data_IF_989501059423
#
_entry.id   IF_989501059423
#
_cell.length_a   1.000
_cell.length_b   1.000
_cell.length_c   1.000
_cell.angle_alpha   90.00
_cell.angle_beta   90.00
_cell.angle_gamma   90.00
#
_symmetry.space_group_name_H-M   'P 1'
#
loop_
_entity.id
_entity.type
_entity.pdbx_description
1 polymer ?
#
# COMPACT_ATOMS: atom_id res chain seq x y z
N UNK A 1 14.31 5.76 7.88
CA UNK A 1 13.09 4.56 7.93
C UNK A 1 12.58 4.42 6.64
N UNK A 2 12.08 3.63 5.73
CA UNK A 2 11.59 3.47 4.53
C UNK A 2 10.17 3.02 4.86
N UNK A 3 9.21 4.15 4.42
CA UNK A 3 7.71 4.37 4.63
C UNK A 3 6.93 3.87 3.28
N UNK A 4 5.70 3.06 2.96
CA UNK A 4 4.73 2.59 2.43
C UNK A 4 3.72 2.90 2.32
N UNK A 5 2.76 4.04 1.63
CA UNK A 5 1.21 3.87 2.22
C UNK A 5 0.65 2.76 1.78
N UNK A 6 -0.06 2.47 2.53
CA UNK A 6 -0.71 1.47 2.65
C UNK A 6 -2.30 1.85 2.90
N UNK A 7 -2.61 2.59 2.24
CA UNK A 7 -4.20 3.08 2.27
C UNK A 7 -4.74 2.39 0.85
N UNK A 8 -3.89 2.77 0.08
CA UNK A 8 -4.49 2.87 -1.84
C UNK A 8 -3.51 2.00 -1.82
N UNK A 9 -4.74 1.21 -3.01
CA UNK A 9 -4.23 -0.17 -3.71
C UNK A 9 -3.39 -0.01 -4.48
N UNK A 10 -2.47 -0.47 -4.97
CA UNK A 10 -1.68 -0.81 -5.92
C UNK A 10 -0.67 -1.80 -6.04
N UNK A 11 -0.46 -2.38 -7.48
CA UNK A 11 0.57 -3.19 -8.18
C UNK A 11 1.56 -2.81 -8.90
N UNK A 12 2.55 -3.32 -8.65
CA UNK A 12 3.79 -3.27 -9.37
C UNK A 12 3.94 -4.03 -10.50
N UNK A 13 4.45 -3.49 -11.64
CA UNK A 13 5.05 -3.46 -12.51
C UNK A 13 6.13 -4.48 -12.58
N UNK A 14 6.57 -6.02 -12.97
CA UNK A 14 7.50 -6.75 -13.43
C UNK A 14 8.13 -6.94 -14.83
N UNK A 15 9.35 -7.67 -14.71
CA UNK A 15 9.77 -7.87 -16.19
C UNK A 15 9.97 -9.68 -15.55
N UNK A 16 9.85 -10.18 -16.70
CA UNK A 16 10.07 -12.18 -17.13
C UNK A 16 11.89 -11.84 -16.18
N UNK A 17 12.31 -12.29 -15.32
CA UNK A 17 13.61 -12.44 -15.14
C UNK A 17 14.17 -13.98 -15.37
N UNK A 18 13.31 -14.97 -15.25
CA UNK A 18 13.53 -16.41 -15.99
C UNK A 18 12.35 -17.24 -15.40
N UNK A 19 12.49 -18.48 -16.80
CA UNK A 19 11.42 -19.38 -16.47
C UNK A 19 11.69 -20.79 -17.30
N UNK A 20 11.19 -21.31 -16.63
CA UNK A 20 11.50 -22.87 -16.80
C UNK A 20 11.35 -23.26 -18.65
N UNK A 21 9.76 -23.32 -18.94
CA UNK A 21 9.48 -23.59 -20.19
C UNK A 21 7.98 -23.10 -20.29
N UNK A 22 7.46 -22.61 -21.91
CA UNK A 22 6.57 -21.86 -22.06
C UNK A 22 6.38 -22.74 -23.39
N UNK A 23 4.87 -23.21 -23.51
CA UNK A 23 4.32 -23.67 -25.14
C UNK A 23 3.47 -22.33 -26.08
N UNK A 24 4.47 -22.92 -27.23
CA UNK A 24 4.38 -22.22 -28.46
C UNK A 24 4.04 -20.50 -27.83
N UNK A 25 2.76 -19.90 -28.33
CA UNK A 25 2.91 -18.42 -27.95
C UNK A 25 2.22 -17.90 -26.42
N UNK A 26 2.21 -19.07 -26.08
CA UNK A 26 1.70 -18.88 -24.26
C UNK A 26 3.12 -18.64 -23.25
N UNK A 27 3.70 -17.35 -23.25
CA UNK A 27 4.85 -17.12 -23.03
C UNK A 27 5.05 -16.37 -21.62
N UNK A 28 6.05 -16.42 -21.16
CA UNK A 28 5.72 -16.18 -19.56
C UNK A 28 5.33 -14.41 -19.56
N UNK A 29 5.70 -13.64 -20.07
CA UNK A 29 5.34 -12.36 -20.41
C UNK A 29 3.82 -11.89 -20.51
N UNK A 30 2.89 -13.20 -20.92
CA UNK A 30 1.63 -13.24 -21.18
C UNK A 30 0.59 -12.81 -19.17
N UNK A 31 1.77 -13.01 -18.30
CA UNK A 31 1.37 -13.25 -16.64
C UNK A 31 1.15 -11.69 -16.80
N UNK A 32 2.31 -11.01 -16.90
CA UNK A 32 2.48 -9.40 -16.55
C UNK A 32 1.69 -8.53 -17.49
N UNK A 33 0.89 -8.76 -18.46
CA UNK A 33 -0.03 -7.89 -19.10
C UNK A 33 -1.62 -8.13 -17.92
N UNK A 34 -2.03 -7.02 -18.66
CA UNK A 34 -3.84 -6.88 -18.16
C UNK A 34 -4.79 -7.73 -19.22
N UNK A 35 -4.29 -8.70 -20.50
CA UNK A 35 -4.73 -8.79 -21.29
C UNK A 35 -5.77 -10.54 -20.91
N UNK A 36 -6.62 -10.23 -20.66
CA UNK A 36 -7.53 -11.67 -19.92
C UNK A 36 -7.25 -12.94 -20.64
N UNK A 37 -7.57 -12.32 -22.24
CA UNK A 37 -7.13 -13.82 -23.12
C UNK A 37 -5.39 -14.48 -23.16
N UNK A 38 -4.43 -13.43 -22.53
CA UNK A 38 -3.43 -14.39 -22.73
C UNK A 38 -3.23 -14.79 -21.34
N UNK A 39 -1.94 -15.82 -21.88
CA UNK A 39 -1.47 -16.67 -20.23
C UNK A 39 -0.46 -17.51 -20.85
N UNK A 40 0.05 -17.67 -19.78
CA UNK A 40 1.64 -18.51 -19.41
C UNK A 40 0.56 -20.31 -19.70
N UNK A 41 1.61 -20.54 -20.36
CA UNK A 41 1.71 -22.18 -20.29
C UNK A 41 2.84 -22.90 -20.51
N UNK A 42 3.15 -24.09 -19.05
CA UNK A 42 4.52 -24.32 -19.08
C UNK A 42 4.08 -25.64 -20.72
N UNK A 43 5.45 -25.90 -20.82
CA UNK A 43 5.66 -27.12 -21.67
C UNK A 43 4.70 -28.29 -21.19
N UNK A 44 4.01 -28.91 -22.67
CA UNK A 44 2.90 -29.82 -22.19
C UNK A 44 3.54 -31.41 -22.63
N UNK A 45 4.33 -32.12 -21.37
CA UNK A 45 4.89 -33.10 -21.21
C UNK A 45 4.36 -34.55 -20.87
N UNK A 46 5.37 -35.59 -21.29
CA UNK A 46 4.46 -37.33 -20.41
C UNK A 46 5.01 -37.06 -19.20
N UNK A 47 6.07 -36.46 -18.79
CA UNK A 47 6.50 -36.32 -17.24
C UNK A 47 6.20 -35.47 -16.32
N UNK A 48 5.57 -35.44 -15.05
CA UNK A 48 5.43 -34.31 -14.37
C UNK A 48 7.19 -33.85 -13.57
N UNK A 49 7.25 -32.82 -14.59
CA UNK A 49 8.68 -32.09 -14.13
C UNK A 49 8.35 -30.32 -13.30
N UNK A 50 8.77 -30.02 -12.37
CA UNK A 50 8.82 -29.29 -11.72
C UNK A 50 9.13 -27.78 -12.72
N UNK A 51 8.01 -26.52 -12.74
CA UNK A 51 8.06 -25.51 -13.60
C UNK A 51 8.44 -24.40 -12.51
N UNK A 52 8.66 -23.30 -13.44
CA UNK A 52 8.70 -22.00 -12.74
C UNK A 52 8.95 -20.34 -13.52
N UNK A 53 8.56 -19.44 -12.72
CA UNK A 53 8.41 -18.39 -13.01
C UNK A 53 8.92 -17.50 -12.47
N UNK A 54 9.91 -16.64 -12.94
CA UNK A 54 10.01 -15.62 -11.74
C UNK A 54 10.27 -14.49 -12.40
N UNK A 55 9.84 -13.32 -11.38
CA UNK A 55 9.25 -11.91 -11.63
C UNK A 55 10.47 -11.17 -11.08
N UNK A 56 11.07 -9.94 -11.70
CA UNK A 56 12.25 -9.07 -11.21
C UNK A 56 11.09 -7.57 -10.81
N UNK A 57 11.36 -7.09 -10.20
CA UNK A 57 10.64 -5.78 -10.32
C UNK A 57 11.58 -4.65 -10.08
N UNK A 58 12.94 -4.96 -10.69
CA UNK A 58 14.16 -3.97 -10.86
C UNK A 58 14.46 -3.41 -9.35
N UNK A 59 13.82 -3.44 -8.15
CA UNK A 59 13.98 -3.37 -7.22
C UNK A 59 13.61 -3.66 -6.13
N UNK A 60 13.55 -3.79 -4.45
CA UNK A 60 12.76 -4.46 -3.50
C UNK A 60 11.46 -3.39 -3.57
N UNK A 61 10.38 -3.94 -3.86
CA UNK A 61 9.07 -3.11 -3.56
C UNK A 61 8.61 -4.00 -2.32
N UNK A 62 7.62 -3.12 -1.61
CA UNK A 62 6.97 -3.63 -0.03
C UNK A 62 5.26 -3.85 -0.88
N UNK A 63 5.43 -5.14 -0.35
CA UNK A 63 4.39 -6.08 -0.59
C UNK A 63 3.61 -6.97 0.48
N UNK A 64 2.18 -7.07 0.37
CA UNK A 64 1.03 -7.73 1.14
C UNK A 64 -0.09 -7.80 0.80
N UNK A 65 0.18 -7.97 -0.73
CA UNK A 65 -0.88 -9.12 -1.86
C UNK A 65 -0.35 -9.79 -2.78
N UNK A 66 -0.16 -10.98 -2.74
CA UNK A 66 0.08 -11.81 -3.59
C UNK A 66 -1.58 -12.77 -4.38
N UNK A 67 -1.56 -12.29 -5.83
CA UNK A 67 -2.62 -13.08 -6.37
C UNK A 67 -2.18 -13.21 -7.91
N UNK A 68 -2.69 -14.81 -8.20
CA UNK A 68 -2.69 -15.43 -9.34
C UNK A 68 -3.76 -15.85 -10.19
N UNK A 69 -3.90 -15.56 -10.97
CA UNK A 69 -5.65 -16.06 -11.83
C UNK A 69 -5.26 -16.85 -13.06
N UNK A 70 -6.38 -17.44 -12.97
CA UNK A 70 -6.31 -18.64 -14.29
C UNK A 70 -6.14 -18.55 -15.64
N UNK A 71 -6.20 -19.29 -16.35
CA UNK A 71 -6.13 -18.89 -17.79
C UNK A 71 -7.66 -18.58 -18.48
N UNK A 72 -7.77 -18.41 -19.58
CA UNK A 72 -9.35 -18.46 -19.58
C UNK A 72 -9.35 -19.98 -20.41
N UNK A 73 -8.75 -20.67 -19.55
CA UNK A 73 -8.91 -22.15 -20.40
C UNK A 73 -9.63 -22.99 -19.23
N UNK A 74 -9.51 -21.79 -17.94
CA UNK A 74 -10.45 -22.02 -17.03
C UNK A 74 -9.48 -22.75 -15.50
N UNK A 75 -9.74 -23.07 -14.42
CA UNK A 75 -9.48 -23.43 -13.19
C UNK A 75 -8.62 -25.09 -13.20
N UNK A 76 -9.22 -25.43 -14.45
CA UNK A 76 -8.74 -26.98 -14.72
C UNK A 76 -6.83 -27.15 -14.80
N UNK A 77 -6.83 -26.16 -15.51
CA UNK A 77 -5.54 -25.85 -15.53
C UNK A 77 -4.46 -25.49 -14.62
N UNK A 78 -4.95 -24.05 -13.58
CA UNK A 78 -4.12 -23.63 -12.74
C UNK A 78 -3.70 -25.02 -12.04
N UNK A 79 -2.37 -24.91 -11.38
CA UNK A 79 -1.69 -25.61 -10.49
C UNK A 79 -1.93 -25.61 -8.89
N UNK A 80 -2.30 -27.30 -8.36
CA UNK A 80 -2.63 -27.82 -7.92
C UNK A 80 -1.63 -27.74 -6.64
N UNK A 81 -0.45 -27.99 -7.30
CA UNK A 81 0.81 -28.37 -6.20
C UNK A 81 1.89 -27.08 -6.17
N UNK A 82 2.31 -26.21 -5.29
CA UNK A 82 3.25 -24.99 -5.98
C UNK A 82 3.79 -24.45 -4.66
N UNK A 83 4.36 -23.25 -4.96
CA UNK A 83 4.92 -22.74 -3.50
C UNK A 83 5.16 -21.36 -4.62
N UNK A 84 4.96 -20.29 -3.54
CA UNK A 84 5.57 -18.88 -3.99
C UNK A 84 6.70 -18.71 -3.14
N UNK A 85 8.04 -17.86 -3.68
CA UNK A 85 9.12 -17.74 -2.85
C UNK A 85 9.28 -16.00 -3.90
N UNK A 86 9.84 -15.60 -2.22
CA UNK A 86 10.81 -14.23 -2.50
C UNK A 86 11.97 -14.11 -2.16
N UNK A 87 12.62 -12.73 -3.08
CA UNK A 87 14.57 -12.66 -2.79
C UNK A 87 14.59 -11.44 -2.72
N UNK A 88 15.63 -10.78 -1.97
CA UNK A 88 15.68 -9.17 -2.19
C UNK A 88 16.97 -9.31 -3.36
N UNK A 89 17.99 -10.28 -3.58
CA UNK A 89 18.94 -10.58 -4.53
C UNK A 89 18.93 -11.45 -5.72
N UNK A 90 17.62 -12.11 -6.15
CA UNK A 90 17.62 -13.55 -6.96
C UNK A 90 18.35 -14.81 -6.86
N UNK A 91 19.03 -15.09 -5.59
CA UNK A 91 19.95 -16.25 -5.24
C UNK A 91 19.62 -16.83 -3.74
N UNK A 92 18.89 -16.14 -3.01
CA UNK A 92 18.45 -16.07 -1.78
C UNK A 92 16.91 -16.13 -1.75
N UNK A 93 17.09 -17.13 -1.38
CA UNK A 93 14.91 -17.59 -1.67
C UNK A 93 14.18 -17.74 -0.29
N UNK A 94 13.53 -16.81 0.21
CA UNK A 94 12.49 -17.02 1.28
C UNK A 94 11.09 -18.24 0.78
N UNK A 95 10.26 -18.84 1.27
CA UNK A 95 9.05 -19.69 1.00
C UNK A 95 8.18 -18.57 1.71
N UNK A 96 6.96 -17.85 0.79
CA UNK A 96 6.12 -17.31 1.44
C UNK A 96 5.19 -17.58 1.58
N UNK A 97 4.48 -19.35 0.69
CA UNK A 97 3.46 -20.02 1.13
C UNK A 97 3.69 -21.37 0.33
N UNK A 98 3.28 -22.67 0.64
CA UNK A 98 3.01 -23.79 0.11
C UNK A 98 1.82 -24.07 -0.21
N UNK A 99 1.04 -24.60 -1.09
CA UNK A 99 0.08 -25.19 -1.84
C UNK A 99 0.05 -26.59 -1.90
N UNK A 100 -0.27 -27.49 -1.33
CA UNK A 100 -0.66 -28.84 -1.82
C UNK A 100 -1.93 -29.57 -1.93
N UNK A 101 -2.52 -29.91 -3.33
CA UNK A 101 -3.83 -30.30 -3.36
C UNK A 101 -4.99 -29.25 -3.70
N UNK A 102 -4.39 -27.87 -3.93
CA UNK A 102 -5.16 -26.77 -4.10
C UNK A 102 -6.16 -27.16 -4.65
N UNK A 103 -7.34 -26.29 -4.70
CA UNK A 103 -8.40 -26.65 -6.10
C UNK A 103 -8.80 -24.92 -5.88
N UNK A 104 -8.47 -24.36 -7.12
CA UNK A 104 -8.96 -22.96 -7.18
C UNK A 104 -10.72 -22.77 -7.22
N UNK A 105 -11.47 -22.18 -6.04
CA UNK A 105 -12.66 -22.16 -6.03
C UNK A 105 -13.31 -20.91 -6.07
N UNK A 106 -12.36 -19.68 -6.41
CA UNK A 106 -12.83 -18.00 -6.53
C UNK A 106 -12.09 -18.36 -7.88
N UNK A 107 -12.25 -16.89 -8.62
CA UNK A 107 -11.99 -16.10 -9.75
C UNK A 107 -10.39 -16.35 -9.89
N UNK A 108 -10.12 -16.37 -8.15
CA UNK A 108 -8.21 -16.19 -8.00
C UNK A 108 -7.63 -16.64 -7.20
N UNK A 109 -6.30 -17.14 -7.38
CA UNK A 109 -5.61 -17.50 -5.99
C UNK A 109 -4.93 -15.89 -5.49
N UNK A 110 -5.13 -15.80 -3.97
CA UNK A 110 -5.14 -14.49 -3.24
C UNK A 110 -4.07 -15.41 -2.20
N UNK A 111 -3.10 -14.57 -1.86
CA UNK A 111 -2.79 -14.12 -0.49
C UNK A 111 -2.14 -13.29 -0.07
N UNK A 112 -2.45 -13.06 1.09
CA UNK A 112 -2.45 -11.71 2.09
C UNK A 112 -1.41 -12.29 2.97
N UNK A 113 -0.09 -10.96 3.28
CA UNK A 113 0.83 -11.43 3.83
C UNK A 113 0.94 -9.93 4.92
N UNK A 114 1.85 -10.25 6.11
CA UNK A 114 2.25 -9.31 6.76
C UNK A 114 2.96 -8.27 5.41
N UNK A 115 3.56 -7.03 5.90
CA UNK A 115 3.90 -5.78 4.71
C UNK A 115 5.65 -6.53 4.66
N UNK A 116 5.52 -7.13 3.76
CA UNK A 116 7.17 -8.14 3.12
C UNK A 116 7.57 -6.97 2.32
N UNK A 117 9.05 -7.37 2.06
CA UNK A 117 10.17 -6.82 0.66
C UNK A 117 10.83 -7.37 0.20
N UNK A 118 10.78 -7.32 -1.29
CA UNK A 118 11.15 -8.49 -2.32
C UNK A 118 11.39 -7.75 -3.84
N UNK A 119 12.71 -8.09 -4.10
CA UNK A 119 13.24 -7.71 -5.40
C UNK A 119 12.32 -8.68 -6.78
N UNK A 120 12.13 -9.77 -6.44
CA UNK A 120 12.38 -10.76 -7.43
C UNK A 120 10.79 -12.01 -6.42
N UNK A 121 9.97 -12.32 -7.01
CA UNK A 121 8.73 -13.06 -6.80
C UNK A 121 9.25 -14.39 -8.08
N UNK A 122 9.30 -16.16 -7.12
CA UNK A 122 9.44 -16.88 -7.92
C UNK A 122 8.07 -18.03 -7.94
N UNK A 123 6.94 -18.10 -8.63
CA UNK A 123 6.23 -18.98 -8.91
C UNK A 123 7.18 -20.04 -9.25
N UNK A 124 6.78 -21.23 -8.08
CA UNK A 124 7.44 -22.51 -8.47
C UNK A 124 6.60 -24.00 -8.13
N UNK A 125 5.74 -24.30 -9.61
CA UNK A 125 4.91 -25.51 -9.53
C UNK A 125 6.22 -26.69 -9.45
N UNK A 126 5.16 -26.95 -8.08
CA UNK A 126 6.03 -28.21 -8.24
C UNK A 126 5.88 -29.56 -8.29
N UNK A 127 4.38 -29.93 -9.06
CA UNK A 127 3.68 -30.76 -9.95
C UNK A 127 2.78 -30.22 -10.98
N UNK A 128 3.24 -29.90 -12.23
CA UNK A 128 1.96 -29.56 -13.08
C UNK A 128 0.60 -30.58 -13.11
N UNK A 129 -0.44 -29.79 -13.77
CA UNK A 129 -1.67 -30.88 -13.66
C UNK A 129 -1.76 -32.03 -15.10
N UNK A 130 -2.18 -33.02 -14.61
CA UNK A 130 -2.28 -33.33 -15.49
C UNK A 130 -3.70 -33.79 -16.49
N UNK A 131 -3.56 -33.21 -17.72
CA UNK A 131 -4.97 -33.12 -18.31
C UNK A 131 -4.82 -34.16 -19.53
N UNK A 132 -5.67 -35.23 -19.71
CA UNK A 132 -5.37 -35.48 -21.29
C UNK A 132 -4.44 -36.36 -21.40
N UNK A 133 -3.52 -37.22 -20.28
CA UNK A 133 -2.25 -37.71 -20.40
C UNK A 133 -0.52 -37.05 -20.49
N UNK A 134 -1.04 -35.91 -20.05
CA UNK A 134 0.39 -34.43 -20.69
C UNK A 134 -0.23 -33.93 -19.08
N UNK A 135 1.13 -33.58 -18.74
CA UNK A 135 1.33 -32.50 -17.33
C UNK A 135 1.98 -30.95 -17.99
N UNK A 136 1.08 -30.11 -17.66
CA UNK A 136 1.39 -29.11 -18.20
C UNK A 136 0.58 -28.20 -16.81
N UNK A 137 0.66 -27.02 -16.74
CA UNK A 137 0.08 -25.93 -15.92
C UNK A 137 -0.03 -24.66 -16.28
N UNK A 138 -1.50 -23.54 -16.32
CA UNK A 138 -1.49 -22.50 -16.99
C UNK A 138 -1.95 -21.61 -15.96
N UNK A 139 -1.40 -20.36 -16.20
CA UNK A 139 -1.36 -18.82 -15.37
C UNK A 139 -1.78 -17.83 -16.08
N UNK A 140 -3.08 -17.33 -15.61
CA UNK A 140 -3.39 -16.21 -16.55
C UNK A 140 -3.04 -14.81 -16.46
N UNK A 141 -2.53 -14.43 -15.11
CA UNK A 141 -1.81 -13.35 -14.69
C UNK A 141 -0.99 -13.38 -13.17
N UNK A 142 -0.28 -12.95 -12.96
CA UNK A 142 0.45 -12.82 -11.62
C UNK A 142 0.58 -11.21 -11.34
N UNK A 143 -0.29 -10.88 -10.31
CA UNK A 143 -0.05 -9.11 -9.62
C UNK A 143 0.42 -9.67 -7.86
N UNK A 144 1.42 -8.45 -7.88
CA UNK A 144 2.10 -8.26 -6.86
C UNK A 144 1.84 -6.78 -6.32
N UNK A 145 1.75 -6.49 -5.39
CA UNK A 145 1.18 -5.52 -4.64
C UNK A 145 1.10 -4.82 -3.18
N UNK A 146 0.15 -3.74 -3.36
CA UNK A 146 -0.17 -3.26 -1.97
C UNK A 146 -1.40 -3.32 -2.56
N UNK A 147 -2.68 -4.35 -1.18
CA UNK A 147 -4.10 -3.86 -0.86
C UNK A 147 -3.87 -2.98 -0.09
N UNK A 148 -4.71 -1.87 -0.44
CA UNK A 148 -5.08 -0.73 0.41
C UNK A 148 -6.15 -0.93 1.08
N UNK A 149 -6.74 0.09 1.79
CA UNK A 149 -8.27 0.03 3.33
C UNK A 149 -9.08 -0.86 2.32
N UNK A 150 -9.85 -1.70 3.41
CA UNK A 150 -10.41 -2.35 3.38
C UNK A 150 -12.50 -1.57 2.60
N UNK A 151 -12.30 -0.87 4.16
CA UNK A 151 -13.43 -0.04 3.93
C UNK A 151 -12.74 1.98 4.51
N UNK A 152 -13.79 2.93 4.04
CA UNK A 152 -13.66 4.05 4.64
C UNK A 152 -15.26 4.30 4.90
N UNK A 153 -15.56 5.12 5.41
CA UNK A 153 -16.61 5.70 6.34
C UNK A 153 -16.34 6.76 6.85
N UNK A 154 -17.17 7.62 6.61
CA UNK A 154 -17.44 9.15 7.57
C UNK A 154 -18.68 9.17 8.68
N UNK A 155 -18.41 10.40 9.26
CA UNK A 155 -20.26 10.66 9.91
C UNK A 155 -21.27 11.57 8.40
N UNK A 156 -20.41 12.30 7.78
CA UNK A 156 -21.80 12.78 6.51
C UNK A 156 -20.68 12.89 5.60
N UNK A 157 -20.85 13.29 4.26
CA UNK A 157 -20.71 13.91 2.63
C UNK A 157 -21.40 14.60 2.45
N UNK A 158 -20.83 15.96 2.28
CA UNK A 158 -21.52 16.98 0.99
C UNK A 158 -22.24 16.90 -0.21
N UNK A 159 -22.03 15.67 -0.76
CA UNK A 159 -22.44 15.12 -2.13
C UNK A 159 -21.79 13.92 -2.55
N UNK A 160 -22.17 12.88 -3.44
CA UNK A 160 -21.46 11.91 -3.86
C UNK A 160 -19.93 12.32 -4.46
N UNK A 161 -19.69 13.85 -5.25
CA UNK A 161 -18.27 14.17 -5.80
C UNK A 161 -17.55 14.11 -4.49
N UNK A 162 -18.12 14.45 -3.49
CA UNK A 162 -17.10 14.55 -2.19
C UNK A 162 -17.26 13.37 -1.20
N UNK A 163 -17.13 12.10 -1.95
CA UNK A 163 -17.18 11.27 -0.38
C UNK A 163 -15.89 10.44 -0.13
N UNK A 164 -16.24 10.15 1.28
CA UNK A 164 -14.75 9.75 1.59
C UNK A 164 -13.71 8.56 1.29
N UNK A 165 -14.62 7.93 0.05
CA UNK A 165 -13.56 7.34 -0.57
C UNK A 165 -12.58 7.78 -1.58
N UNK A 166 -12.88 9.29 -1.53
CA UNK A 166 -12.15 9.98 -2.23
C UNK A 166 -10.57 10.22 -1.33
N UNK A 167 -10.89 9.89 -0.31
CA UNK A 167 -9.20 10.45 0.63
C UNK A 167 -8.54 9.68 0.33
N UNK A 168 -8.68 8.32 0.03
CA UNK A 168 -7.70 7.30 -0.50
C UNK A 168 -6.97 6.90 -1.80
N UNK A 169 -7.84 8.18 -2.74
CA UNK A 169 -7.22 8.33 -4.04
C UNK A 169 -5.71 9.24 -4.25
N UNK A 170 -4.99 8.51 -5.05
CA UNK A 170 -3.92 9.55 -5.08
C UNK A 170 -4.57 11.12 -5.96
N UNK A 171 -5.38 11.75 -6.07
CA UNK A 171 -5.89 12.38 -6.66
C UNK A 171 -6.11 13.97 -5.80
N UNK A 172 -4.78 15.06 -6.07
CA UNK A 172 -5.39 16.35 -4.89
C UNK A 172 -6.66 17.01 -5.77
N UNK A 173 -7.40 16.90 -6.71
CA UNK A 173 -8.72 17.73 -7.46
C UNK A 173 -9.57 17.17 -6.42
N UNK A 174 -9.85 15.68 -6.14
CA UNK A 174 -10.60 14.98 -5.23
C UNK A 174 -10.61 15.05 -3.77
N UNK A 175 -11.21 14.88 -3.22
CA UNK A 175 -11.46 15.77 -1.76
C UNK A 175 -12.84 15.10 -1.21
N UNK A 176 -12.77 14.44 0.50
CA UNK A 176 -13.92 14.49 1.28
C UNK A 176 -14.24 15.90 1.68
N UNK A 177 -15.28 15.89 1.66
CA UNK A 177 -16.35 17.38 2.53
C UNK A 177 -17.12 17.07 3.40
N UNK A 178 -17.33 17.32 4.77
CA UNK A 178 -18.69 17.12 5.39
C UNK A 178 -19.73 17.88 4.78
N UNK A 179 -21.05 17.65 5.18
CA UNK A 179 -22.39 18.35 5.34
C UNK A 179 -22.38 19.39 5.82
N UNK A 180 -22.98 20.69 5.24
CA UNK A 180 -22.67 22.00 5.74
C UNK A 180 -23.99 22.20 6.66
N UNK A 181 -23.24 22.84 7.60
CA UNK A 181 -24.14 23.38 9.17
C UNK A 181 -24.30 24.65 9.20
N UNK A 182 -25.04 24.91 10.16
CA UNK A 182 -25.26 26.62 10.48
C UNK A 182 -24.12 26.37 11.94
N UNK A 183 -24.05 25.42 12.29
CA UNK A 183 -23.07 25.52 13.47
C UNK A 183 -22.09 24.82 13.46
N UNK A 184 -20.97 25.11 14.14
CA UNK A 184 -19.79 24.08 14.72
C UNK A 184 -20.33 22.98 14.80
N UNK A 185 -19.74 22.08 13.90
CA UNK A 185 -20.53 20.34 14.22
C UNK A 185 -18.90 19.33 14.32
N UNK A 186 -19.02 18.09 15.03
CA UNK A 186 -18.44 16.81 15.23
C UNK A 186 -18.36 16.02 14.09
N UNK A 187 -17.10 15.66 13.32
CA UNK A 187 -17.31 14.84 12.26
C UNK A 187 -16.00 14.06 12.46
N UNK A 188 -16.05 12.72 11.67
CA UNK A 188 -15.43 11.71 11.92
C UNK A 188 -15.07 11.06 10.79
N UNK A 189 -13.97 10.91 10.04
CA UNK A 189 -13.75 9.70 9.22
C UNK A 189 -13.12 8.57 9.84
N UNK A 190 -13.05 6.94 9.65
CA UNK A 190 -13.16 5.75 10.15
C UNK A 190 -12.35 5.41 8.98
N UNK A 191 -11.19 4.46 9.39
CA UNK A 191 -11.19 3.47 7.55
C UNK A 191 -10.26 2.62 8.74
N UNK A 192 -11.17 1.06 7.74
CA UNK A 192 -10.60 -0.29 8.33
C UNK A 192 -9.41 -1.07 7.03
N UNK A 193 -8.06 -1.06 7.76
CA UNK A 193 -7.28 -1.48 6.49
C UNK A 193 -7.24 -3.30 6.83
N UNK A 194 -8.42 -4.16 7.19
CA UNK A 194 -9.03 -4.97 6.93
C UNK A 194 -8.34 -5.80 8.09
N UNK A 195 -7.10 -5.72 8.41
CA UNK A 195 -5.93 -6.45 9.58
C UNK A 195 -5.30 -5.34 10.46
N UNK A 196 -4.61 -5.66 11.36
CA UNK A 196 -3.44 -5.61 11.92
C UNK A 196 -2.08 -5.11 10.85
N UNK A 197 -1.83 -3.40 10.73
CA UNK A 197 -0.70 -3.32 10.24
C UNK A 197 0.06 -3.01 11.04
N UNK A 198 1.81 -3.41 11.10
CA UNK A 198 2.57 -1.72 11.76
C UNK A 198 2.62 -0.44 11.01
N UNK A 199 2.42 0.08 11.70
CA UNK A 199 2.39 1.29 11.01
C UNK A 199 3.11 2.60 11.46
N UNK A 200 4.02 3.69 10.71
CA UNK A 200 5.17 4.23 11.46
C UNK A 200 4.24 5.67 11.64
N UNK A 201 3.79 6.05 10.44
CA UNK A 201 2.92 8.01 10.35
C UNK A 201 1.70 7.73 9.81
N UNK A 202 1.10 8.34 10.18
CA UNK A 202 -0.70 8.94 9.38
C UNK A 202 -0.21 10.08 8.56
N UNK A 203 -0.75 10.35 7.63
CA UNK A 203 -0.60 11.60 6.48
C UNK A 203 -1.63 12.02 6.42
N UNK A 204 -2.18 13.38 6.31
CA UNK A 204 -3.32 14.51 6.32
C UNK A 204 -2.93 15.38 5.34
N UNK A 205 -3.53 15.46 3.76
CA UNK A 205 -3.53 16.51 2.84
C UNK A 205 -4.21 17.42 2.95
N UNK A 206 -3.88 18.67 2.79
CA UNK A 206 -4.87 19.27 2.85
C UNK A 206 -5.15 19.86 1.18
N UNK A 207 -6.31 20.55 1.22
CA UNK A 207 -7.03 20.45 0.09
C UNK A 207 -6.59 22.32 -1.13
N UNK A 208 -6.95 22.51 -1.87
CA UNK A 208 -6.31 23.92 -2.28
C UNK A 208 -7.13 25.04 -1.86
N UNK A 209 -8.36 24.83 -1.13
CA UNK A 209 -8.79 25.56 -0.05
C UNK A 209 -8.57 25.25 1.05
N UNK A 210 -7.27 25.62 1.77
CA UNK A 210 -7.06 25.04 3.30
C UNK A 210 -7.89 25.83 4.17
N UNK A 211 -8.66 26.63 4.31
CA UNK A 211 -9.81 27.52 4.68
C UNK A 211 -10.23 26.23 5.43
N UNK A 212 -11.00 25.72 4.94
CA UNK A 212 -11.95 24.30 5.28
C UNK A 212 -11.17 23.01 5.70
N UNK A 213 -9.98 22.87 5.68
CA UNK A 213 -9.16 22.13 6.74
C UNK A 213 -9.53 22.25 8.00
N UNK A 214 -9.56 21.01 9.02
CA UNK A 214 -10.21 21.17 10.38
C UNK A 214 -9.02 22.12 11.26
N UNK A 215 -9.22 23.53 11.84
CA UNK A 215 -8.15 23.97 12.72
C UNK A 215 -8.06 23.28 14.02
N UNK A 216 -9.30 21.72 14.59
CA UNK A 216 -9.19 20.89 15.80
C UNK A 216 -9.21 19.98 15.25
N UNK A 217 -8.43 19.04 15.66
CA UNK A 217 -8.72 17.39 15.08
C UNK A 217 -7.97 16.09 15.97
N UNK A 218 -8.28 14.77 16.04
CA UNK A 218 -7.62 14.54 16.73
C UNK A 218 -7.50 12.80 15.84
N UNK A 219 -6.27 12.64 15.96
CA UNK A 219 -6.26 11.37 14.91
C UNK A 219 -6.03 10.43 15.85
N UNK A 220 -7.09 9.11 15.74
CA UNK A 220 -6.73 7.88 16.97
C UNK A 220 -6.64 6.22 16.18
N UNK A 221 -6.13 5.40 16.39
CA UNK A 221 -5.58 3.76 15.92
C UNK A 221 -6.30 3.02 17.32
N UNK A 222 -6.72 1.59 16.59
CA UNK A 222 -7.54 0.70 17.15
C UNK A 222 -6.78 -0.39 16.24
N UNK A 223 -6.88 -1.58 17.30
CA UNK A 223 -6.74 -2.78 16.73
C UNK A 223 -8.19 -3.60 16.39
N UNK A 224 -8.76 -3.32 17.96
CA UNK A 224 -10.47 -4.12 17.65
C UNK A 224 -11.78 -2.93 17.74
N UNK A 225 -11.43 -1.86 17.14
CA UNK A 225 -12.45 -0.83 17.09
C UNK A 225 -13.54 -0.39 18.25
N UNK A 226 -12.87 -0.96 19.47
CA UNK A 226 -13.04 -0.47 20.83
C UNK A 226 -12.21 0.25 22.23
N UNK A 227 -10.94 0.03 21.76
CA UNK A 227 -10.00 0.98 22.47
C UNK A 227 -9.22 1.48 21.77
N UNK A 228 -9.33 3.04 21.61
CA UNK A 228 -8.45 3.82 20.57
C UNK A 228 -7.36 4.72 21.12
N UNK A 229 -6.60 4.57 20.69
CA UNK A 229 -5.34 5.37 21.20
C UNK A 229 -4.92 6.34 20.35
N UNK A 230 -4.76 7.51 21.38
CA UNK A 230 -4.70 9.11 20.54
C UNK A 230 -3.33 8.47 19.99
N UNK A 231 -2.83 9.31 18.40
CA UNK A 231 -1.96 9.61 17.86
C UNK A 231 -1.12 10.98 17.90
N UNK A 232 -2.10 11.61 17.56
CA UNK A 232 -2.07 13.40 17.47
C UNK A 232 -3.30 13.99 17.77
N UNK A 233 -2.84 14.78 18.34
CA UNK A 233 -3.69 15.94 18.30
C UNK A 233 -3.91 17.52 18.20
N UNK A 234 -4.52 17.79 17.11
CA UNK A 234 -4.16 19.14 16.75
C UNK A 234 -4.98 20.37 17.35
N UNK A 235 -4.90 21.51 17.70
CA UNK A 235 -5.81 22.73 18.69
C UNK A 235 -5.31 24.13 17.57
N UNK A 236 -6.20 24.69 16.87
CA UNK A 236 -5.86 26.10 16.09
C UNK A 236 -4.65 26.06 15.33
N UNK A 237 -5.14 24.33 14.73
CA UNK A 237 -4.08 24.03 13.58
C UNK A 237 -4.45 25.24 12.54
N UNK A 238 -3.46 26.00 11.56
CA UNK A 238 -3.78 26.17 10.56
C UNK A 238 -3.04 25.64 8.98
N UNK A 239 -3.59 25.14 8.17
CA UNK A 239 -3.20 24.45 6.91
C UNK A 239 -2.78 25.36 6.39
N UNK A 240 -2.27 25.41 5.37
CA UNK A 240 -1.46 26.04 4.13
C UNK A 240 -2.22 24.93 3.13
N UNK A 241 -2.29 25.12 1.74
CA UNK A 241 -3.11 25.14 0.40
C UNK A 241 -2.11 23.52 0.16
N UNK A 242 -2.71 22.70 -0.13
CA UNK A 242 -1.80 21.28 -0.95
C UNK A 242 -0.73 21.20 -0.01
N UNK A 243 -0.68 20.88 1.09
CA UNK A 243 0.24 20.68 2.40
C UNK A 243 -0.16 19.48 2.69
N UNK A 244 0.96 18.48 2.64
CA UNK A 244 0.83 16.76 3.64
C UNK A 244 1.39 17.44 4.81
N UNK A 245 0.56 17.12 6.02
CA UNK A 245 1.18 17.14 7.27
C UNK A 245 1.32 15.63 8.00
N UNK A 246 2.26 15.18 8.57
CA UNK A 246 2.52 14.11 8.64
C UNK A 246 2.60 13.35 10.51
N UNK A 247 1.75 12.69 11.27
CA UNK A 247 1.58 12.39 12.25
C UNK A 247 1.90 11.31 13.43
N UNK A 248 2.73 10.91 14.39
CA UNK A 248 3.14 10.02 14.94
C UNK A 248 4.61 9.48 14.36
N UNK A 249 5.19 9.32 15.43
CA UNK A 249 6.87 9.35 14.50
C UNK A 249 7.32 7.82 15.60
N UNK A 250 6.34 7.22 16.31
CA UNK A 250 7.10 5.60 16.81
C UNK A 250 6.07 4.66 15.75
N UNK A 251 6.21 3.68 15.78
CA UNK A 251 6.06 2.31 15.23
C UNK A 251 4.58 2.04 16.36
N UNK A 252 3.31 1.80 16.18
CA UNK A 252 2.46 1.16 16.35
C UNK A 252 1.84 0.62 15.53
N UNK A 253 0.83 -0.84 16.38
CA UNK A 253 -0.16 -1.45 15.46
C UNK A 253 -1.20 -1.03 15.44
N UNK A 254 -2.22 -1.10 14.19
CA UNK A 254 -3.22 -0.68 14.05
C UNK A 254 -3.95 -1.16 13.02
N UNK A 255 -5.63 -1.54 12.92
CA UNK A 255 -6.34 -1.87 11.95
C UNK A 255 -7.50 -1.05 11.87
N UNK A 256 -7.71 -0.29 12.61
CA UNK A 256 -8.24 0.72 12.69
C UNK A 256 -7.99 2.31 12.50
N UNK A 257 -8.14 2.93 11.68
CA UNK A 257 -7.71 5.02 11.77
C UNK A 257 -9.19 5.20 12.14
N UNK A 258 -8.74 6.32 12.77
CA UNK A 258 -10.01 7.23 13.41
C UNK A 258 -9.54 8.60 13.02
N UNK A 259 -10.40 9.58 12.46
CA UNK A 259 -9.72 11.17 12.35
C UNK A 259 -11.20 11.69 12.65
N UNK A 260 -11.04 12.19 14.23
CA UNK A 260 -12.49 13.16 14.73
C UNK A 260 -11.71 14.71 14.65
N UNK A 261 -12.67 15.77 14.00
CA UNK A 261 -12.40 16.81 13.70
C UNK A 261 -13.89 17.92 13.59
N UNK A 262 -13.72 18.92 14.13
CA UNK A 262 -14.50 19.78 14.53
C UNK A 262 -14.56 20.77 13.02
N UNK A 263 -15.49 21.41 12.33
CA UNK A 263 -16.22 21.89 11.51
C UNK A 263 -15.64 23.24 11.47
N UNK A 264 -15.20 24.02 10.28
CA UNK A 264 -14.45 25.35 9.95
C UNK A 264 -16.11 26.00 9.89
N UNK A 265 -15.76 27.43 9.99
CA UNK A 265 -16.43 28.12 9.15
C UNK A 265 -16.37 28.78 7.84
N UNK A 266 -17.22 28.14 6.91
CA UNK A 266 -16.74 28.78 5.45
C UNK A 266 -17.18 30.49 5.14
N UNK A 267 -16.57 31.05 4.30
CA UNK A 267 -17.28 32.52 4.20
C UNK A 267 -18.87 32.96 4.18
N UNK A 268 -19.51 31.78 4.18
CA UNK A 268 -20.69 32.07 4.17
C UNK A 268 -21.90 31.67 5.17
N UNK A 269 -21.15 31.60 6.36
CA UNK A 269 -21.59 30.94 7.92
C UNK A 269 -22.00 29.90 8.16
N UNK A 270 -21.68 29.05 7.17
CA UNK A 270 -22.02 27.70 7.04
C UNK A 270 -20.62 26.93 7.60
N UNK A 271 -20.56 26.03 8.07
CA UNK A 271 -20.21 25.38 8.99
C UNK A 271 -19.58 23.89 8.19
N UNK A 272 -18.33 23.65 7.72
CA UNK A 272 -17.98 22.56 6.86
C UNK A 272 -16.41 21.73 6.97
N UNK A 273 -15.99 20.84 6.79
CA UNK A 273 -14.34 20.66 6.53
C UNK A 273 -14.11 19.51 5.65
N UNK A 274 -13.23 19.82 4.94
CA UNK A 274 -12.43 19.44 3.87
C UNK A 274 -11.10 18.70 3.94
N UNK A 275 -10.95 17.40 3.71
CA UNK A 275 -9.39 16.68 3.60
C UNK A 275 -9.05 16.49 1.75
N UNK A 276 -8.40 16.35 1.48
CA UNK A 276 -8.11 15.44 0.43
C UNK A 276 -7.75 14.39 -0.09
N UNK A 277 -6.80 14.00 1.02
CA UNK A 277 -6.62 12.54 1.56
C UNK A 277 -5.56 12.34 2.62
N UNK A 278 -5.82 10.93 2.76
CA UNK A 278 -4.83 10.24 4.07
C UNK A 278 -4.43 9.30 3.37
N UNK A 279 -3.14 9.31 4.12
CA UNK A 279 -1.97 8.08 3.93
C UNK A 279 -1.82 7.48 5.27
N UNK A 280 -1.45 6.32 5.09
CA UNK A 280 -1.00 5.31 6.33
C UNK A 280 0.38 4.73 5.96
N UNK A 281 1.35 4.99 6.72
CA UNK A 281 2.64 4.33 6.30
C UNK A 281 2.77 3.85 6.92
N UNK A 282 3.07 2.44 6.37
CA UNK A 282 3.95 1.39 6.58
C UNK A 282 5.15 1.26 7.47
N UNK A 283 5.51 0.70 8.55
CA UNK A 283 6.76 0.49 9.05
C UNK A 283 6.99 -1.12 8.41
N UNK A 284 8.66 -1.27 7.76
CA UNK A 284 9.66 -1.80 7.56
C UNK A 284 10.13 -2.75 7.88
N UNK A 285 10.20 -3.89 7.89
CA UNK A 285 11.77 -4.76 8.07
C UNK A 285 12.78 -3.81 8.10
N UNK A 286 13.53 -3.61 9.62
CA UNK A 286 14.53 -3.29 9.20
C UNK A 286 16.31 -3.68 8.50
N UNK A 287 15.78 -5.12 8.23
CA UNK A 287 17.05 -5.37 6.96
C UNK A 287 16.71 -4.99 5.78
N UNK A 288 15.42 -4.53 5.53
CA UNK A 288 15.27 -4.42 4.11
C UNK A 288 15.86 -3.12 3.34
N UNK A 289 16.85 -3.17 2.47
CA UNK A 289 17.22 -1.72 1.71
C UNK A 289 16.38 -1.45 0.72
N UNK A 290 15.19 -0.44 1.07
CA UNK A 290 13.81 -0.06 0.22
C UNK A 290 14.73 1.25 -0.27
N UNK A 291 14.29 1.16 -1.69
CA UNK A 291 14.21 2.31 -2.83
C UNK A 291 12.58 2.45 -3.12
N UNK A 292 11.72 3.17 -2.43
CA UNK A 292 10.44 3.15 -2.48
C UNK A 292 10.48 4.77 -3.48
N UNK A 293 9.85 3.84 -4.76
CA UNK A 293 9.53 4.99 -5.94
C UNK A 293 8.38 5.72 -5.79
N UNK A 294 7.69 6.02 -4.69
CA UNK A 294 6.89 6.95 -4.41
C UNK A 294 7.64 8.13 -4.20
N UNK A 295 7.72 8.96 -4.73
CA UNK A 295 8.11 10.40 -4.51
C UNK A 295 8.57 10.89 -3.35
N UNK A 296 9.62 10.38 -2.13
CA UNK A 296 9.81 10.78 -0.97
C UNK A 296 9.78 12.51 -1.14
N UNK A 297 9.04 13.47 -0.94
CA UNK A 297 9.13 14.63 -0.59
C UNK A 297 9.89 14.85 0.77
N UNK A 298 10.55 15.34 0.72
CA UNK A 298 12.10 15.56 1.90
C UNK A 298 11.22 16.58 2.12
N UNK A 299 11.25 16.89 3.60
CA UNK A 299 10.43 18.31 4.24
C UNK A 299 11.89 19.45 4.00
N UNK A 300 11.03 20.30 3.44
CA UNK A 300 11.59 21.29 3.58
C UNK A 300 10.48 22.74 4.93
N UNK A 301 11.49 23.49 5.01
CA UNK A 301 10.99 24.86 6.31
C UNK A 301 9.30 25.42 5.47
N UNK A 302 9.12 24.90 4.49
CA UNK A 302 7.84 25.30 3.76
C UNK A 302 6.81 23.78 3.13
N UNK A 303 7.37 23.18 3.92
CA UNK A 303 6.44 21.83 2.82
C UNK A 303 7.18 20.51 4.01
N UNK A 304 6.03 19.98 4.63
CA UNK A 304 6.62 18.06 5.33
C UNK A 304 6.94 17.48 4.70
N UNK A 305 7.77 16.55 5.05
CA UNK A 305 8.02 15.62 4.63
C UNK A 305 9.13 14.70 5.15
N UNK A 306 9.92 13.55 4.83
CA UNK A 306 10.93 13.11 5.21
C UNK A 306 11.84 13.92 5.51
N UNK A 307 12.16 13.86 6.91
CA UNK A 307 13.38 14.84 7.09
C UNK A 307 15.19 14.08 6.85
N UNK A 308 16.04 14.30 6.75
CA UNK A 308 17.14 13.51 7.03
C UNK A 308 17.81 14.51 8.56
N UNK A 309 18.08 13.68 9.46
CA UNK A 309 18.84 13.92 10.46
C UNK A 309 20.53 13.99 10.47
N UNK A 310 20.84 15.74 10.45
CA UNK A 310 22.17 15.87 10.61
C UNK A 310 22.73 15.11 11.50
N UNK A 311 24.08 14.88 10.90
CA UNK A 311 25.00 14.27 11.59
C UNK A 311 25.95 15.52 12.47
N UNK A 312 27.05 15.49 13.92
CA UNK A 312 27.01 16.49 14.54
C UNK A 312 28.28 17.68 13.20
N UNK A 313 27.67 18.74 13.05
CA UNK A 313 28.19 19.71 12.66
C UNK A 313 27.85 19.62 11.03
N UNK A 314 27.07 18.99 10.75
CA UNK A 314 26.71 18.95 9.22
C UNK A 314 26.34 20.14 8.74
N UNK A 315 26.04 20.90 7.61
CA UNK A 315 25.74 22.26 7.20
C UNK A 315 24.88 21.75 5.85
N UNK A 316 24.99 20.46 5.53
CA UNK A 316 23.86 20.34 4.19
C UNK A 316 22.37 20.53 4.65
N UNK A 317 21.81 21.59 3.43
CA UNK A 317 20.77 22.17 3.10
C UNK A 317 19.94 21.18 3.32
N UNK A 318 18.86 20.83 3.90
CA UNK A 318 17.46 20.06 3.97
C UNK A 318 17.65 19.16 5.11
N UNK A 319 18.54 18.50 5.85
CA UNK A 319 18.98 18.10 7.09
C UNK A 319 18.61 18.77 8.60
N UNK A 320 18.12 18.14 9.29
CA UNK A 320 17.80 18.51 10.57
C UNK A 320 18.73 18.78 11.53
N UNK A 321 19.04 19.69 12.19
CA UNK A 321 19.67 19.41 13.57
C UNK A 321 19.19 18.43 14.41
N UNK A 322 20.24 17.40 15.18
CA UNK A 322 19.85 16.46 16.31
C UNK A 322 19.75 17.27 17.45
N UNK A 323 19.02 16.96 18.80
CA UNK A 323 18.87 17.57 20.06
C UNK A 323 20.52 17.55 20.58
N UNK A 324 20.87 16.35 20.21
CA UNK A 324 22.45 16.56 20.89
C UNK A 324 23.83 16.82 19.83
N UNK A 325 23.55 17.66 18.94
CA UNK A 325 24.75 18.44 17.82
C UNK A 325 25.34 19.67 18.89
N UNK A 326 26.73 19.61 18.23
CA UNK A 326 27.31 20.80 19.45
C UNK A 326 27.04 21.96 18.99
N UNK A 327 26.43 22.18 17.68
CA UNK A 327 25.99 24.15 17.65
C UNK A 327 24.97 24.12 18.31
N UNK A 328 24.33 23.29 18.82
CA UNK A 328 23.02 23.96 19.81
C UNK A 328 23.57 24.07 21.46
N UNK A 329 25.04 23.68 22.00
CA UNK A 329 25.49 23.80 23.24
C UNK A 329 26.08 25.15 23.62
N UNK A 330 26.48 25.85 21.95
CA UNK A 330 26.75 27.36 22.70
C UNK A 330 25.82 28.62 21.99
N UNK A 331 24.45 27.97 21.99
CA UNK A 331 23.90 28.82 21.63
C UNK A 331 23.11 29.48 22.81
#
# INVERSE_FOLDING_TARGET
MNTVNILASAYYKGAIHSVSSASGDNKADNVLNDDIESFWCTNKSHNATAEYIVIDYGLAVAVNVIELFPSPSGKSTFPSDFRLESSVDGSNWKIIKTENRYSLDEDRYRVLLPMNAFQFLKLYIIKPKRIAAKYFSEIGGIKVGIQGASAITASSCSSYEHDPSNLLMNDSAKYWESETSNTPSRQWIEIDMGRDFPLAHIGLISTSSAELFPEQLSIESSEDRKIWTTIAELKRFKAEANRSYIFGMYQFSARYIRILCTTVQSSKQNYCAQIAQICAYASLPSDSHFHVNAAVQYATIFQPGIVTLAGDGDTTPATVVQANDSRLRDA
#
